data_IF_128576918012
#
_entry.id   IF_128576918012
#
_cell.length_a   1.000
_cell.length_b   1.000
_cell.length_c   1.000
_cell.angle_alpha   90.00
_cell.angle_beta   90.00
_cell.angle_gamma   90.00
#
_symmetry.space_group_name_H-M   'P 1'
#
loop_
_entity.id
_entity.type
_entity.pdbx_description
1 polymer ?
#
# COMPACT_ATOMS: atom_id res chain seq x y z
N UNK A 1 -6.35 8.56 28.30
CA UNK A 1 -7.68 8.77 27.99
C UNK A 1 -6.91 9.21 26.31
N UNK A 2 -7.35 8.18 25.36
CA UNK A 2 -6.96 8.66 23.69
C UNK A 2 -8.37 8.07 23.28
N UNK A 3 -8.36 9.36 22.17
CA UNK A 3 -10.20 9.18 21.78
C UNK A 3 -9.69 8.07 20.44
N UNK A 4 -10.69 6.89 20.10
CA UNK A 4 -10.48 6.27 18.90
C UNK A 4 -9.67 6.89 18.21
N UNK A 5 -9.65 6.26 17.06
CA UNK A 5 -9.29 6.91 15.56
C UNK A 5 -10.55 7.47 14.98
N UNK A 6 -10.35 9.12 14.43
CA UNK A 6 -11.11 9.36 13.42
C UNK A 6 -10.88 9.88 11.94
N UNK A 7 -11.57 9.15 11.20
CA UNK A 7 -10.98 9.37 9.93
C UNK A 7 -11.07 10.91 9.32
N UNK A 8 -11.78 11.67 10.36
CA UNK A 8 -11.77 12.68 9.45
C UNK A 8 -10.67 14.01 9.79
N UNK A 9 -9.79 13.20 10.96
CA UNK A 9 -8.56 14.02 10.92
C UNK A 9 -7.46 13.84 10.19
N UNK A 10 -6.86 14.85 10.02
CA UNK A 10 -5.84 14.55 8.56
C UNK A 10 -4.61 14.19 9.28
N UNK A 11 -4.09 13.41 8.31
CA UNK A 11 -2.50 12.75 9.48
C UNK A 11 -1.31 13.45 9.53
N UNK A 12 -2.11 14.88 8.84
CA UNK A 12 -0.88 15.90 9.47
C UNK A 12 -1.15 16.40 11.03
N UNK A 13 -2.79 16.27 11.11
CA UNK A 13 -3.01 16.81 12.33
C UNK A 13 -2.86 15.91 13.50
N UNK A 14 -2.92 14.33 12.83
CA UNK A 14 -2.51 13.33 13.98
C UNK A 14 -1.02 13.15 14.15
N UNK A 15 -0.06 13.72 13.29
CA UNK A 15 1.43 13.99 13.23
C UNK A 15 1.89 14.89 14.23
N UNK A 16 0.86 16.13 14.34
CA UNK A 16 1.85 17.00 14.95
C UNK A 16 0.60 17.02 16.59
N UNK A 17 0.06 16.09 16.76
CA UNK A 17 -0.79 15.78 17.65
C UNK A 17 0.48 14.56 18.76
N UNK A 18 1.10 14.15 17.52
CA UNK A 18 1.94 13.04 18.26
C UNK A 18 3.24 13.55 18.72
N UNK A 19 3.81 14.61 17.86
CA UNK A 19 4.95 15.52 18.03
C UNK A 19 4.93 16.19 18.75
N UNK A 20 3.46 16.65 19.64
CA UNK A 20 3.03 17.72 20.75
C UNK A 20 3.49 16.54 21.74
N UNK A 21 3.12 15.53 22.01
CA UNK A 21 2.66 14.40 22.98
C UNK A 21 4.55 14.19 23.39
N UNK A 22 5.30 13.58 22.20
CA UNK A 22 6.49 13.99 22.48
C UNK A 22 7.07 14.56 22.99
N UNK A 23 7.27 15.86 22.86
CA UNK A 23 7.87 17.50 23.44
C UNK A 23 7.46 17.53 24.69
N UNK A 24 6.73 17.25 25.05
CA UNK A 24 6.14 17.05 26.40
C UNK A 24 6.23 16.04 27.09
N UNK A 25 7.25 14.97 26.78
CA UNK A 25 7.52 13.88 27.17
C UNK A 25 6.86 13.29 28.65
N UNK A 26 5.44 13.15 27.89
CA UNK A 26 4.21 12.68 28.35
C UNK A 26 4.42 10.96 28.41
N UNK A 27 5.39 10.29 27.33
CA UNK A 27 4.97 9.14 26.87
C UNK A 27 6.87 8.74 26.04
N UNK A 28 7.79 8.76 26.19
CA UNK A 28 8.75 8.16 25.16
C UNK A 28 8.69 6.65 24.03
N UNK A 29 8.70 7.79 23.07
CA UNK A 29 8.68 6.53 22.03
C UNK A 29 10.47 5.72 21.95
N UNK A 30 10.31 4.46 21.41
CA UNK A 30 11.84 4.18 20.96
C UNK A 30 12.39 4.59 20.47
N UNK A 31 14.00 5.14 20.64
CA UNK A 31 14.15 5.83 19.48
C UNK A 31 14.84 4.99 18.11
N UNK A 32 14.44 4.07 17.99
CA UNK A 32 14.37 3.85 16.56
C UNK A 32 12.79 4.02 15.62
N UNK A 33 11.58 4.70 16.91
CA UNK A 33 10.96 5.50 16.22
C UNK A 33 10.88 6.69 15.85
N UNK A 34 11.79 7.15 17.46
CA UNK A 34 10.90 8.86 17.88
C UNK A 34 11.98 9.81 16.37
N UNK A 35 13.12 9.44 15.99
CA UNK A 35 13.10 10.06 14.58
C UNK A 35 11.73 10.36 13.25
N UNK A 36 11.21 9.68 13.57
CA UNK A 36 9.40 10.34 12.80
C UNK A 36 9.27 11.15 13.30
N UNK A 37 8.93 11.86 14.15
CA UNK A 37 8.94 13.07 15.34
C UNK A 37 9.81 13.95 15.19
N UNK A 38 11.52 13.42 15.19
CA UNK A 38 12.10 14.79 15.27
C UNK A 38 12.45 15.15 13.61
N UNK A 39 11.62 14.50 12.66
CA UNK A 39 11.70 14.97 11.42
C UNK A 39 10.74 15.55 11.28
N UNK A 40 10.72 16.83 10.67
CA UNK A 40 9.82 17.87 10.31
C UNK A 40 9.25 17.23 8.73
N UNK A 41 9.94 16.67 8.17
CA UNK A 41 9.60 16.46 6.49
C UNK A 41 9.67 14.81 6.72
N UNK A 42 8.94 14.38 7.92
CA UNK A 42 8.46 13.18 8.05
C UNK A 42 6.98 13.37 7.38
N UNK A 43 6.68 12.37 6.51
CA UNK A 43 5.08 12.43 5.62
C UNK A 43 4.73 11.13 5.76
N UNK A 44 4.72 10.42 7.16
CA UNK A 44 3.87 9.18 7.56
C UNK A 44 4.64 7.55 6.33
N UNK A 45 5.81 8.50 5.46
CA UNK A 45 6.67 7.15 4.84
C UNK A 45 5.89 6.94 3.15
N UNK A 46 4.91 8.05 2.86
CA UNK A 46 4.78 8.37 1.48
C UNK A 46 5.71 8.99 0.65
N UNK A 47 5.56 8.10 -0.40
CA UNK A 47 6.27 8.32 -1.44
C UNK A 47 5.63 9.00 -2.53
N UNK A 48 5.77 10.72 -2.29
CA UNK A 48 5.14 11.23 -3.31
C UNK A 48 5.36 11.05 -5.53
N UNK A 49 6.82 10.70 -5.30
CA UNK A 49 7.12 10.32 -6.74
C UNK A 49 6.90 9.08 -7.35
N UNK A 50 6.81 8.50 -6.26
CA UNK A 50 5.49 7.29 -7.03
C UNK A 50 4.18 7.20 -7.14
N UNK A 51 3.55 8.24 -6.57
CA UNK A 51 2.14 8.00 -6.46
C UNK A 51 1.83 8.97 -7.88
N UNK A 52 2.83 9.94 -8.32
CA UNK A 52 2.91 10.86 -9.33
C UNK A 52 2.99 9.93 -10.67
N UNK A 53 3.95 9.16 -10.31
CA UNK A 53 4.52 8.22 -11.42
C UNK A 53 2.90 7.40 -11.72
N UNK A 54 2.24 6.41 -11.31
CA UNK A 54 1.55 5.70 -11.22
C UNK A 54 0.35 6.67 -11.72
N UNK A 55 -0.51 7.78 -11.28
CA UNK A 55 -1.24 8.89 -11.75
C UNK A 55 -1.04 9.15 -13.03
N UNK A 56 0.27 8.93 -13.79
CA UNK A 56 0.92 9.39 -15.10
C UNK A 56 0.04 9.16 -16.02
N UNK A 57 0.01 9.63 -16.66
CA UNK A 57 -1.24 9.03 -18.24
C UNK A 57 0.05 8.42 -19.52
N UNK A 58 0.98 8.99 -18.99
CA UNK A 58 1.98 8.56 -20.03
C UNK A 58 2.53 7.27 -19.58
N UNK A 59 2.60 6.28 -18.81
CA UNK A 59 2.31 5.24 -17.95
C UNK A 59 1.19 4.25 -18.19
N UNK A 60 0.27 4.47 -19.18
CA UNK A 60 -0.82 3.57 -18.90
C UNK A 60 -0.71 3.23 -20.24
N UNK A 61 -1.35 1.62 -20.61
CA UNK A 61 -1.49 1.51 -22.14
C UNK A 61 -2.15 1.83 -22.32
N UNK A 62 -2.09 1.98 -24.47
CA UNK A 62 -2.66 2.54 -24.98
C UNK A 62 -4.29 2.33 -25.04
N UNK A 63 -4.58 1.04 -24.88
CA UNK A 63 -6.10 0.06 -24.54
C UNK A 63 -6.34 1.04 -23.62
N UNK A 64 -6.03 1.55 -22.34
CA UNK A 64 -6.62 2.28 -21.79
C UNK A 64 -7.13 3.86 -22.06
N UNK A 65 -6.05 4.13 -22.75
CA UNK A 65 -6.29 5.89 -23.33
C UNK A 65 -7.15 5.75 -24.42
N UNK A 66 -7.18 4.73 -25.02
CA UNK A 66 -8.35 4.76 -26.71
C UNK A 66 -9.95 4.79 -26.13
N UNK A 67 -9.92 3.52 -25.00
CA UNK A 67 -11.23 3.10 -23.85
C UNK A 67 -11.90 4.34 -23.40
N UNK A 68 -10.83 5.52 -23.15
CA UNK A 68 -10.58 6.26 -22.67
C UNK A 68 -11.47 6.18 -20.57
N UNK A 69 -10.81 5.38 -20.19
CA UNK A 69 -11.14 4.78 -18.90
C UNK A 69 -9.62 5.08 -18.14
N UNK A 70 -9.87 5.27 -16.74
CA UNK A 70 -8.74 5.01 -15.64
C UNK A 70 -8.52 3.49 -15.50
N UNK A 71 -6.97 3.45 -15.34
CA UNK A 71 -6.44 2.14 -14.84
C UNK A 71 -6.62 1.76 -13.49
N UNK A 72 -6.75 -0.06 -13.78
CA UNK A 72 -7.43 -0.41 -12.58
C UNK A 72 -6.30 -0.69 -11.18
N UNK A 73 -6.31 -0.49 -10.90
CA UNK A 73 -5.13 -0.41 -9.09
C UNK A 73 -5.96 -1.33 -7.57
N UNK A 74 -5.30 -1.77 -7.32
CA UNK A 74 -5.53 -2.67 -5.76
C UNK A 74 -4.65 -2.05 -5.20
N UNK A 75 -4.62 -1.45 -4.14
CA UNK A 75 -3.63 -1.30 -3.00
C UNK A 75 -3.46 -2.00 -1.68
N UNK A 76 -2.49 -3.12 -1.86
CA UNK A 76 -2.16 -4.24 -1.17
C UNK A 76 -1.42 -3.24 0.02
N UNK A 77 -1.53 -3.70 1.61
CA UNK A 77 -1.05 -3.34 2.93
C UNK A 77 -0.23 -4.39 3.04
N UNK A 78 0.63 -4.59 3.71
CA UNK A 78 1.46 -6.26 4.48
C UNK A 78 2.42 -5.63 5.33
N UNK A 79 2.98 -6.36 6.29
CA UNK A 79 4.00 -6.56 6.94
C UNK A 79 5.16 -7.17 6.84
N UNK A 80 6.12 -7.25 6.60
CA UNK A 80 7.44 -7.21 5.85
C UNK A 80 7.55 -8.95 7.34
N UNK A 81 8.49 -9.74 6.42
CA UNK A 81 9.39 -9.93 7.33
C UNK A 81 10.31 -9.29 8.77
N UNK A 82 10.82 -8.21 9.02
CA UNK A 82 11.84 -7.48 9.32
C UNK A 82 10.76 -5.88 10.34
N UNK A 83 9.19 -6.70 10.06
CA UNK A 83 8.39 -5.89 10.99
C UNK A 83 8.08 -4.39 10.28
N UNK A 84 8.13 -3.83 9.12
CA UNK A 84 7.68 -3.24 8.31
C UNK A 84 6.28 -3.17 7.24
N UNK A 85 5.53 -1.93 7.52
CA UNK A 85 4.26 -2.09 6.27
C UNK A 85 4.43 -1.58 5.30
N UNK A 86 4.58 -2.26 4.38
CA UNK A 86 4.59 -2.40 3.02
C UNK A 86 3.35 -1.62 2.13
N UNK A 87 3.07 -0.53 1.43
CA UNK A 87 1.42 -0.61 0.41
C UNK A 87 1.89 -0.02 -0.82
N UNK A 88 1.60 -1.20 -1.06
CA UNK A 88 2.20 -1.32 -3.38
C UNK A 88 0.83 -1.36 -3.74
N UNK A 89 0.72 -0.95 -5.17
CA UNK A 89 0.07 -1.25 -6.31
C UNK A 89 0.75 -2.18 -7.07
N UNK A 90 1.72 -2.79 -6.86
CA UNK A 90 2.55 -3.60 -8.33
C UNK A 90 2.69 -4.63 -7.82
N UNK A 91 2.70 -4.97 -6.29
CA UNK A 91 3.34 -6.10 -5.33
C UNK A 91 2.33 -6.76 -4.19
N UNK A 92 2.14 -7.97 -4.01
CA UNK A 92 1.68 -7.99 -2.67
C UNK A 92 0.98 -9.45 -2.56
N UNK A 93 0.54 -10.30 -1.62
CA UNK A 93 0.21 -11.58 -1.89
C UNK A 93 -0.65 -11.93 -2.49
N UNK A 94 -1.71 -11.09 -2.40
CA UNK A 94 -3.12 -11.46 -3.22
C UNK A 94 -2.76 -11.51 -4.72
N UNK A 95 -1.63 -11.27 -4.97
CA UNK A 95 -1.26 -10.86 -6.74
C UNK A 95 -2.47 -10.47 -7.56
N UNK A 96 -2.76 -9.69 -6.92
CA UNK A 96 -4.10 -8.82 -7.72
C UNK A 96 -3.01 -7.48 -8.61
N UNK A 97 -2.96 -7.55 -9.66
CA UNK A 97 -2.96 -6.93 -10.37
C UNK A 97 -3.22 -6.97 -12.19
N UNK A 98 -3.51 -5.18 -12.23
CA UNK A 98 -4.41 -5.55 -14.03
C UNK A 98 -2.71 -4.80 -14.93
N UNK A 99 -2.04 -5.56 -15.25
CA UNK A 99 -0.60 -5.29 -15.53
C UNK A 99 -0.92 -4.68 -17.36
N UNK A 100 -2.23 -4.57 -17.80
CA UNK A 100 -2.44 -4.93 -19.35
C UNK A 100 -3.21 -3.73 -19.10
N UNK A 101 -3.11 -2.65 -17.97
CA UNK A 101 -3.67 -1.12 -18.12
C UNK A 101 -2.75 -0.18 -17.83
N UNK A 102 -1.40 -0.48 -17.84
CA UNK A 102 0.03 0.11 -17.99
C UNK A 102 0.81 -0.47 -19.11
N UNK A 103 1.56 0.30 -19.17
CA UNK A 103 3.15 -0.05 -19.67
C UNK A 103 3.95 -0.93 -19.29
N UNK A 104 4.09 -1.84 -20.54
CA UNK A 104 4.81 -3.19 -19.98
C UNK A 104 6.13 -2.63 -18.96
N UNK A 105 6.72 -1.61 -19.55
CA UNK A 105 8.17 -1.33 -18.93
C UNK A 105 7.88 -1.05 -17.46
N UNK A 106 6.57 -0.17 -17.48
CA UNK A 106 6.84 0.18 -16.02
C UNK A 106 5.94 -0.68 -15.35
N UNK A 107 5.51 -1.68 -15.45
CA UNK A 107 4.98 -2.88 -14.43
C UNK A 107 6.43 -3.58 -14.16
N UNK A 108 7.48 -3.74 -15.08
CA UNK A 108 8.19 -4.91 -14.93
C UNK A 108 8.99 -3.76 -13.83
N UNK A 109 9.22 -2.23 -13.96
CA UNK A 109 10.12 -1.57 -13.15
C UNK A 109 9.05 -1.66 -11.72
N UNK A 110 8.14 -1.68 -11.57
CA UNK A 110 7.46 -1.66 -10.42
C UNK A 110 6.88 -2.21 -10.06
N UNK A 111 7.29 -3.56 -10.28
CA UNK A 111 7.43 -5.08 -9.74
C UNK A 111 8.85 -5.57 -9.52
N UNK A 112 10.15 -4.89 -9.67
CA UNK A 112 11.26 -5.08 -9.24
C UNK A 112 11.15 -4.65 -8.13
N UNK A 113 11.99 -5.34 -6.72
CA UNK A 113 12.82 -4.94 -6.09
C UNK A 113 13.95 -3.60 -5.72
N UNK A 114 14.46 -3.46 -7.33
CA UNK A 114 15.48 -2.68 -7.15
C UNK A 114 15.73 -1.70 -8.10
N UNK A 115 14.35 -1.06 -8.22
CA UNK A 115 14.40 -0.05 -9.66
C UNK A 115 14.74 1.25 -8.94
N UNK A 116 15.11 1.82 -8.00
CA UNK A 116 15.89 2.57 -7.28
C UNK A 116 16.13 2.40 -6.07
N UNK A 117 17.42 3.28 -5.32
CA UNK A 117 18.08 2.90 -4.73
C UNK A 117 17.19 2.52 -3.11
N UNK A 118 16.92 1.03 -2.74
CA UNK A 118 16.23 0.09 -1.76
C UNK A 118 14.51 0.56 -1.83
N UNK A 119 14.13 0.87 -3.07
CA UNK A 119 12.25 0.52 -2.65
C UNK A 119 11.89 0.28 -4.38
N UNK A 120 10.64 -0.39 -4.32
CA UNK A 120 10.25 -0.33 -5.71
C UNK A 120 9.51 0.31 -6.18
N UNK A 121 9.43 0.56 -7.09
CA UNK A 121 8.12 1.85 -8.01
C UNK A 121 6.85 1.45 -7.73
N UNK A 122 6.37 0.06 -7.50
CA UNK A 122 5.24 -0.55 -6.88
C UNK A 122 4.66 0.17 -5.51
N UNK A 123 5.84 0.23 -4.73
CA UNK A 123 5.76 0.53 -3.50
C UNK A 123 4.96 2.30 -3.22
N UNK A 124 4.10 2.66 -2.68
CA UNK A 124 3.57 4.09 -2.75
C UNK A 124 3.71 4.47 -1.35
N UNK A 125 3.87 3.51 -0.01
CA UNK A 125 4.25 4.11 1.35
C UNK A 125 4.92 3.02 2.00
N UNK A 126 5.95 3.06 3.06
CA UNK A 126 6.91 2.42 3.28
C UNK A 126 6.72 3.34 5.40
N UNK A 127 6.51 1.87 5.96
CA UNK A 127 6.19 2.06 7.56
C UNK A 127 7.16 1.36 8.31
N UNK A 128 8.31 2.01 8.38
CA UNK A 128 9.62 1.61 9.08
C UNK A 128 9.41 1.17 10.35
N UNK A 129 9.97 -0.56 11.01
CA UNK A 129 9.09 -0.60 12.31
C UNK A 129 7.55 -0.80 12.77
N UNK A 130 6.97 -0.43 12.15
CA UNK A 130 5.32 -0.94 11.96
C UNK A 130 5.31 -2.09 13.43
N UNK A 131 5.23 -2.88 13.38
CA UNK A 131 5.11 -4.02 14.28
C UNK A 131 5.66 -3.32 15.69
N UNK A 132 6.98 -2.62 15.72
CA UNK A 132 7.46 -1.85 17.01
C UNK A 132 6.40 -0.65 17.33
N UNK A 133 6.14 0.15 16.22
CA UNK A 133 4.79 0.88 16.93
C UNK A 133 3.42 0.20 17.30
N UNK A 134 2.75 -0.88 16.27
CA UNK A 134 1.95 -1.19 16.67
C UNK A 134 2.26 -1.85 18.38
N UNK A 135 3.08 -2.35 18.71
CA UNK A 135 3.44 -3.06 19.99
C UNK A 135 3.24 -1.85 21.28
N UNK A 136 3.90 -0.70 20.63
CA UNK A 136 3.96 0.49 21.92
C UNK A 136 2.55 0.60 21.83
N UNK A 137 1.82 0.49 20.48
CA UNK A 137 0.58 0.66 21.20
C UNK A 137 -0.28 0.10 22.06
N UNK A 138 -0.61 -1.05 21.44
CA UNK A 138 -1.22 -2.48 22.06
C UNK A 138 -0.60 -2.60 23.22
N UNK A 139 0.71 -2.70 23.76
CA UNK A 139 1.05 -3.33 25.39
C UNK A 139 1.30 -2.38 25.62
N UNK A 140 2.55 -1.10 25.55
CA UNK A 140 2.79 -0.22 26.11
C UNK A 140 1.74 1.29 26.43
N UNK A 141 0.60 0.61 25.58
CA UNK A 141 -0.55 1.73 25.46
C UNK A 141 -0.33 3.26 25.58
N UNK A 142 0.91 3.30 24.64
CA UNK A 142 1.71 4.96 24.71
C UNK A 142 0.82 5.88 24.15
N UNK A 143 0.35 7.25 24.09
CA UNK A 143 -0.65 7.87 23.46
C UNK A 143 0.62 8.92 22.70
N UNK A 144 2.07 8.84 22.83
CA UNK A 144 2.13 9.12 21.75
C UNK A 144 2.60 8.32 20.24
N UNK A 145 2.71 7.01 20.58
CA UNK A 145 2.37 5.88 19.59
C UNK A 145 0.75 5.80 19.31
N UNK A 146 0.31 6.04 19.64
CA UNK A 146 -0.92 5.85 18.92
C UNK A 146 -1.42 6.78 18.39
N UNK A 147 -0.80 8.18 18.37
CA UNK A 147 -1.50 9.37 17.88
C UNK A 147 -0.27 8.69 16.27
N UNK A 148 0.80 8.69 16.56
CA UNK A 148 1.84 8.15 15.04
C UNK A 148 1.10 7.34 14.30
N UNK A 149 0.60 6.27 15.07
CA UNK A 149 -0.25 4.88 14.31
C UNK A 149 -1.81 5.75 13.67
N UNK A 150 -2.19 6.49 14.13
CA UNK A 150 -3.02 7.12 13.73
C UNK A 150 -2.96 8.01 12.22
N UNK A 151 -1.91 8.81 12.57
CA UNK A 151 -1.27 9.75 11.79
C UNK A 151 -1.02 8.65 9.97
N UNK A 152 -0.35 7.51 10.25
CA UNK A 152 -0.27 6.44 9.48
C UNK A 152 -1.37 5.95 8.48
N UNK A 153 -2.56 5.93 9.61
CA UNK A 153 -3.73 5.45 9.48
C UNK A 153 -4.49 6.31 8.38
N UNK A 154 -4.64 7.66 9.10
CA UNK A 154 -5.26 8.71 8.29
C UNK A 154 -4.04 8.88 7.02
N UNK A 155 -3.16 8.82 6.89
CA UNK A 155 -2.18 9.05 5.67
C UNK A 155 -2.64 8.12 4.60
N UNK A 156 -2.79 6.38 5.12
CA UNK A 156 -3.07 5.29 3.90
C UNK A 156 -4.68 5.83 3.53
N UNK A 157 -5.70 6.54 4.61
CA UNK A 157 -7.39 6.95 3.71
C UNK A 157 -6.85 8.07 2.29
N UNK A 158 -5.94 9.29 2.94
CA UNK A 158 -6.02 10.12 2.07
C UNK A 158 -5.24 9.37 1.06
N UNK A 159 -4.13 8.64 0.43
CA UNK A 159 -3.72 8.43 -0.20
C UNK A 159 -4.46 7.34 -1.09
N UNK A 160 -5.29 6.37 -0.69
CA UNK A 160 -6.75 5.71 -0.98
C UNK A 160 -7.69 6.58 -1.59
N UNK A 161 -8.20 8.12 -1.21
CA UNK A 161 -9.27 9.05 -1.71
C UNK A 161 -8.48 9.64 -2.58
N UNK A 162 -6.91 10.06 -2.69
CA UNK A 162 -5.90 10.89 -3.85
C UNK A 162 -5.94 9.74 -4.89
N UNK A 163 -6.04 8.31 -5.11
CA UNK A 163 -5.94 7.70 -6.17
C UNK A 163 -7.35 7.14 -6.60
N UNK A 164 -8.29 7.38 -5.95
CA UNK A 164 -10.01 6.95 -6.87
C UNK A 164 -10.26 8.11 -7.31
N UNK A 165 -9.55 9.03 -6.86
CA UNK A 165 -10.10 10.39 -8.18
C UNK A 165 -8.95 10.22 -9.50
N UNK A 166 -7.40 9.87 -9.38
CA UNK A 166 -6.98 9.47 -10.41
C UNK A 166 -7.06 8.33 -11.46
N UNK A 167 -7.56 7.44 -10.44
CA UNK A 167 -6.49 5.59 -10.61
C UNK A 167 -8.58 4.74 -10.76
N UNK A 168 -9.04 3.77 -11.34
CA UNK A 168 -10.13 2.84 -10.83
C UNK A 168 -9.61 1.93 -10.03
N UNK A 169 -9.53 2.70 -8.75
CA UNK A 169 -9.41 1.88 -7.07
C UNK A 169 -10.56 0.59 -7.16
N UNK A 170 -9.92 -0.61 -7.72
CA UNK A 170 -10.86 -2.12 -7.16
C UNK A 170 -10.92 -1.93 -6.27
N UNK A 171 -9.80 -2.22 -5.29
CA UNK A 171 -10.22 -2.26 -3.87
C UNK A 171 -8.49 -1.71 -2.71
N UNK A 172 -8.46 -1.72 -1.67
CA UNK A 172 -7.60 -1.22 -1.19
C UNK A 172 -7.46 -1.94 0.13
N UNK A 173 -6.50 -2.34 1.05
CA UNK A 173 -6.36 -2.15 2.54
C UNK A 173 -5.88 -1.14 2.84
N UNK A 174 -6.80 -1.01 4.29
CA UNK A 174 -7.03 -0.45 5.48
C UNK A 174 -6.89 -0.82 6.99
N UNK A 175 -5.85 0.62 7.62
CA UNK A 175 -5.51 0.07 8.46
C UNK A 175 -7.07 0.32 10.04
N UNK A 176 -7.39 -0.98 10.27
CA UNK A 176 -8.46 -1.19 10.87
C UNK A 176 -7.85 -1.27 12.54
N UNK A 177 -8.60 -0.60 13.90
CA UNK A 177 -8.31 -0.64 14.63
C UNK A 177 -9.07 -1.16 15.81
N UNK A 178 -9.09 -2.40 16.61
CA UNK A 178 -9.83 -3.11 17.45
C UNK A 178 -9.72 -2.37 18.79
N UNK A 179 -10.89 -2.15 19.65
CA UNK A 179 -10.83 -1.63 21.12
C UNK A 179 -11.34 -2.19 21.60
N UNK A 180 -10.69 -2.20 22.98
CA UNK A 180 -11.58 -2.85 24.30
C UNK A 180 -11.35 -1.70 25.34
N UNK A 181 -12.36 -1.56 26.51
CA UNK A 181 -12.01 -0.54 27.40
C UNK A 181 -12.02 0.88 27.21
N UNK A 182 -11.83 1.55 25.52
CA UNK A 182 -11.46 2.47 25.02
C UNK A 182 -10.12 2.15 24.55
N UNK A 183 -9.14 1.07 24.37
CA UNK A 183 -7.71 1.34 24.20
C UNK A 183 -7.52 0.46 23.23
N UNK A 184 -6.74 0.75 22.21
CA UNK A 184 -6.43 -0.20 21.28
C UNK A 184 -6.05 -1.61 21.71
N UNK A 185 -6.61 -2.68 20.70
CA UNK A 185 -5.69 -4.03 21.36
C UNK A 185 -5.41 -4.38 20.49
N UNK A 186 -5.73 -4.47 18.93
CA UNK A 186 -4.87 -4.76 17.84
C UNK A 186 -5.51 -3.31 16.71
N UNK A 187 -3.58 -3.80 15.49
CA UNK A 187 -3.95 -2.91 14.48
C UNK A 187 -4.01 -3.63 13.16
N UNK A 188 -4.32 -3.96 12.58
CA UNK A 188 -4.59 -5.32 11.63
C UNK A 188 -4.92 -4.43 9.91
N UNK A 189 -4.16 -4.82 9.03
CA UNK A 189 -4.42 -4.26 7.82
C UNK A 189 -5.58 -5.21 6.89
N UNK A 190 -7.18 -4.51 6.81
CA UNK A 190 -8.50 -5.33 6.71
C UNK A 190 -8.32 -4.29 4.85
N UNK A 191 -8.93 -5.81 3.98
CA UNK A 191 -9.45 -5.58 2.88
C UNK A 191 -10.05 -4.31 2.83
N UNK A 192 -10.99 -3.20 2.51
CA UNK A 192 -11.95 -2.53 2.68
C UNK A 192 -13.36 -3.17 1.62
N UNK A 193 -13.04 -4.08 0.65
CA UNK A 193 -13.84 -4.43 -0.25
C UNK A 193 -14.48 -5.87 0.87
N UNK A 194 -15.67 -6.13 0.38
CA UNK A 194 -16.29 -7.81 1.03
C UNK A 194 -15.53 -8.99 0.87
N UNK A 195 -15.48 -9.61 1.27
CA UNK A 195 -14.70 -11.16 1.27
C UNK A 195 -14.78 -11.44 -0.39
N UNK A 196 -16.06 -11.98 -0.50
CA UNK A 196 -16.43 -12.65 -1.55
C UNK A 196 -16.16 -11.76 -3.16
N UNK A 197 -15.85 -10.43 -2.83
CA UNK A 197 -15.32 -9.57 -4.11
C UNK A 197 -13.82 -9.58 -4.04
N UNK A 198 -13.36 -9.61 -2.64
CA UNK A 198 -12.04 -10.42 -2.85
C UNK A 198 -11.25 -11.21 -3.43
N UNK A 199 -12.17 -12.43 -3.22
CA UNK A 199 -12.30 -13.97 -3.38
C UNK A 199 -12.32 -14.23 -5.15
N UNK A 200 -13.36 -12.84 -5.13
CA UNK A 200 -13.82 -13.19 -7.18
C UNK A 200 -12.84 -12.26 -7.95
N UNK A 201 -11.75 -11.65 -7.48
CA UNK A 201 -10.72 -10.69 -7.69
C UNK A 201 -9.22 -11.55 -7.97
N UNK A 202 -9.35 -12.41 -6.81
CA UNK A 202 -8.25 -13.69 -6.73
C UNK A 202 -8.24 -14.85 -7.75
N UNK A 203 -9.44 -15.04 -7.99
CA UNK A 203 -9.94 -16.33 -8.57
C UNK A 203 -9.98 -15.68 -10.29
N UNK A 204 -9.97 -14.16 -10.32
CA UNK A 204 -10.16 -13.81 -12.07
C UNK A 204 -8.83 -13.56 -12.33
N UNK A 205 -8.00 -13.13 -11.37
CA UNK A 205 -5.92 -13.34 -12.00
C UNK A 205 -5.68 -14.64 -11.92
N UNK A 206 -5.75 -15.68 -11.25
CA UNK A 206 -5.71 -17.28 -11.37
C UNK A 206 -6.27 -17.59 -12.80
N UNK A 207 -7.50 -16.98 -13.43
CA UNK A 207 -8.11 -17.23 -14.30
C UNK A 207 -6.99 -16.76 -15.66
N UNK A 208 -6.90 -15.25 -15.55
CA UNK A 208 -5.84 -14.59 -16.79
C UNK A 208 -4.83 -14.96 -16.41
N UNK A 209 -3.95 -15.19 -15.59
CA UNK A 209 -2.58 -16.09 -15.37
C UNK A 209 -2.13 -16.99 -16.19
N UNK A 210 -3.90 -18.81 -15.74
CA UNK A 210 -3.43 -19.56 -16.93
C UNK A 210 -4.25 -19.42 -18.23
N UNK A 211 -4.83 -18.47 -18.78
CA UNK A 211 -4.80 -18.19 -20.25
C UNK A 211 -3.72 -17.94 -20.60
N UNK A 212 -2.88 -16.64 -20.19
CA UNK A 212 -1.57 -16.51 -20.47
C UNK A 212 -0.60 -17.58 -21.10
N UNK A 213 -0.66 -18.08 -19.97
CA UNK A 213 0.40 -18.86 -19.93
C UNK A 213 -0.14 -19.47 -21.26
N UNK A 214 -1.21 -20.44 -21.60
CA UNK A 214 -1.87 -21.17 -22.45
C UNK A 214 -1.46 -20.54 -24.02
N UNK A 215 -1.55 -19.27 -24.41
CA UNK A 215 -1.51 -18.70 -25.16
C UNK A 215 0.11 -18.33 -25.52
N UNK A 216 0.93 -18.21 -24.42
CA UNK A 216 2.82 -18.61 -24.65
C UNK A 216 2.44 -19.86 -25.22
N UNK A 217 2.72 -20.89 -24.28
CA UNK A 217 2.77 -22.14 -24.69
C UNK A 217 2.07 -22.58 -26.08
N UNK A 218 1.36 -22.09 -26.76
CA UNK A 218 0.60 -22.54 -28.08
C UNK A 218 1.29 -22.01 -28.93
N UNK A 219 2.09 -20.40 -29.05
CA UNK A 219 2.60 -19.17 -29.76
C UNK A 219 4.37 -20.18 -29.79
N UNK A 220 4.86 -20.73 -29.02
CA UNK A 220 6.09 -21.63 -28.47
C UNK A 220 6.05 -23.18 -29.24
N UNK A 221 4.72 -23.90 -29.41
CA UNK A 221 4.14 -24.81 -29.74
C UNK A 221 4.51 -24.53 -31.63
N UNK A 222 3.64 -23.45 -31.86
CA UNK A 222 3.67 -22.99 -33.84
C UNK A 222 5.10 -22.75 -34.26
N UNK A 223 6.02 -22.42 -33.42
CA UNK A 223 7.51 -22.27 -33.57
C UNK A 223 8.62 -23.77 -34.09
N UNK A 224 7.80 -24.92 -33.78
CA UNK A 224 8.31 -26.05 -34.13
C UNK A 224 9.13 -25.78 -35.59
N UNK A 225 10.18 -26.23 -35.81
CA UNK A 225 10.52 -26.21 -37.25
C UNK A 225 11.40 -27.22 -37.54
N UNK A 226 9.78 -28.04 -37.94
CA UNK A 226 9.86 -29.25 -38.37
C UNK A 226 9.32 -29.55 -39.69
N UNK A 227 9.80 -28.86 -40.45
CA UNK A 227 9.75 -28.85 -41.76
C UNK A 227 11.62 -29.15 -42.82
N UNK A 228 11.95 -30.57 -42.76
CA UNK A 228 12.66 -30.42 -43.91
C UNK A 228 12.27 -30.97 -45.06
N UNK A 229 13.01 -30.29 -46.28
CA UNK A 229 12.79 -30.23 -47.23
C UNK A 229 12.60 -31.72 -48.18
#
# INVERSE_FOLDING_TARGET
MTEPFDPSISSSDYLALARERHRAGTSRLNKELAWMLDDEAYDCGLNKEHVDILVYPANWSAAVCDENRKPRVFLHARVNQKGNAEINWARGELGILYDEDFLKRYVDSARSADSVPWRGLGELMWWRGYELLASNVTIHKSPVATALLCAHAASLNELTSYLDQHVTLVGAMALSFTYKDGEVTSADFLPTIPHDQLQEMVTERGRRTTARLREAVERMATLDPDEPE
#
